data_IF_011152723274
#
_entry.id   IF_011152723274
#
_cell.length_a   1.000
_cell.length_b   1.000
_cell.length_c   1.000
_cell.angle_alpha   90.00
_cell.angle_beta   90.00
_cell.angle_gamma   90.00
#
_symmetry.space_group_name_H-M   'P 1'
#
loop_
_entity.id
_entity.type
_entity.pdbx_description
1 polymer ?
#
# COMPACT_ATOMS: atom_id res chain seq x y z
N UNK A 1 4.18 -32.64 7.58
CA UNK A 1 3.90 -31.59 6.58
C UNK A 1 2.46 -30.92 7.20
N UNK A 2 2.16 -29.71 7.21
CA UNK A 2 0.61 -29.79 7.70
C UNK A 2 0.58 -27.92 7.72
N UNK A 3 1.85 -27.46 7.57
CA UNK A 3 1.76 -25.76 7.67
C UNK A 3 1.17 -25.19 6.69
N UNK A 4 1.08 -25.32 5.22
CA UNK A 4 0.29 -25.05 4.03
C UNK A 4 -0.76 -24.75 3.67
N UNK A 5 -1.43 -25.48 5.08
CA UNK A 5 -3.62 -25.68 4.44
C UNK A 5 -3.73 -24.07 5.31
N UNK A 6 -3.62 -24.33 6.97
CA UNK A 6 -3.71 -23.11 7.63
C UNK A 6 -3.92 -21.73 7.33
N UNK A 7 -2.56 -21.28 6.48
CA UNK A 7 -2.06 -19.99 5.61
C UNK A 7 -3.52 -20.01 4.96
N UNK A 8 -3.72 -20.50 4.19
CA UNK A 8 -4.59 -20.17 2.70
C UNK A 8 -6.35 -20.23 3.42
N UNK A 9 -6.49 -20.83 4.52
CA UNK A 9 -7.82 -20.96 5.12
C UNK A 9 -8.26 -19.40 5.91
N UNK A 10 -7.27 -19.13 6.86
CA UNK A 10 -7.41 -17.80 7.70
C UNK A 10 -7.06 -16.67 6.98
N UNK A 11 -6.30 -17.02 6.23
CA UNK A 11 -6.26 -15.26 5.77
C UNK A 11 -7.58 -14.97 4.99
N UNK A 12 -8.74 -15.86 3.98
CA UNK A 12 -9.61 -15.89 3.54
C UNK A 12 -10.95 -15.71 4.78
N UNK A 13 -11.13 -16.05 5.86
CA UNK A 13 -11.81 -15.80 6.92
C UNK A 13 -11.30 -14.59 7.61
N UNK A 14 -10.04 -13.50 7.75
CA UNK A 14 -10.00 -12.67 8.39
C UNK A 14 -10.66 -11.25 7.61
N UNK A 15 -9.66 -11.58 6.12
CA UNK A 15 -9.89 -10.74 5.42
C UNK A 15 -11.57 -10.25 5.10
N UNK A 16 -12.26 -11.34 5.10
CA UNK A 16 -13.61 -11.20 4.67
C UNK A 16 -14.59 -10.27 6.13
N UNK A 17 -13.91 -10.65 7.11
CA UNK A 17 -14.58 -9.51 8.50
C UNK A 17 -13.73 -8.71 8.93
N UNK A 18 -13.07 -7.77 8.13
CA UNK A 18 -12.03 -6.62 7.90
C UNK A 18 -11.38 -6.86 10.36
N UNK A 19 -11.10 -8.02 10.24
CA UNK A 19 -10.51 -8.18 11.81
C UNK A 19 -8.89 -7.94 11.22
N UNK A 20 -8.54 -8.30 10.25
CA UNK A 20 -6.94 -8.00 10.19
C UNK A 20 -6.41 -7.07 10.51
N UNK A 21 -5.31 -7.13 10.72
CA UNK A 21 -4.52 -6.01 11.28
C UNK A 21 -3.14 -5.72 9.78
N UNK A 22 -2.82 -4.47 8.91
CA UNK A 22 -2.20 -4.65 8.26
C UNK A 22 -0.93 -3.21 8.33
N UNK A 23 -0.25 -3.31 7.92
CA UNK A 23 0.74 -2.29 7.58
C UNK A 23 0.32 -1.08 6.51
N UNK A 24 0.00 0.16 6.90
CA UNK A 24 -0.31 0.36 5.57
C UNK A 24 1.20 1.68 5.41
N UNK A 25 1.91 1.89 4.30
CA UNK A 25 3.01 2.68 4.03
C UNK A 25 2.93 3.25 3.10
N UNK A 26 2.81 4.99 3.54
CA UNK A 26 2.68 5.93 2.45
C UNK A 26 4.25 6.02 2.04
N UNK A 27 4.62 6.55 0.39
CA UNK A 27 5.54 7.17 0.34
C UNK A 27 5.35 7.97 -0.26
N UNK A 28 6.13 9.20 -0.46
CA UNK A 28 6.01 10.70 -0.95
C UNK A 28 6.25 10.32 -2.04
N UNK A 29 7.89 10.24 -2.27
CA UNK A 29 8.34 9.94 -3.64
C UNK A 29 8.50 8.62 -4.37
N UNK A 30 8.20 7.60 -5.23
CA UNK A 30 6.93 8.19 -5.83
C UNK A 30 5.72 7.82 -4.63
N UNK A 31 4.71 8.46 -5.56
CA UNK A 31 3.45 9.37 -4.12
C UNK A 31 3.04 7.43 -4.40
N UNK A 32 2.69 6.41 -3.45
CA UNK A 32 2.18 5.54 -2.94
C UNK A 32 1.74 5.16 -2.09
N UNK A 33 1.22 3.78 -1.79
CA UNK A 33 0.27 3.58 -0.62
C UNK A 33 0.05 2.07 -0.49
N UNK A 34 1.24 1.21 0.25
CA UNK A 34 1.38 -0.36 -0.07
C UNK A 34 0.42 -0.92 1.24
N UNK A 35 0.08 -1.94 1.73
CA UNK A 35 -0.50 -2.49 2.30
C UNK A 35 -0.04 -3.24 2.48
N UNK A 36 0.55 -4.20 3.55
CA UNK A 36 1.18 -5.50 4.23
C UNK A 36 0.45 -6.00 5.43
N UNK A 37 0.23 -8.02 4.68
CA UNK A 37 -0.55 -8.43 5.64
C UNK A 37 -1.16 -9.73 4.88
N UNK A 38 -2.01 -9.82 5.45
CA UNK A 38 -2.45 -9.81 7.10
C UNK A 38 -1.89 -10.29 7.87
N UNK A 39 -2.14 -9.23 9.15
CA UNK A 39 -1.78 -10.05 9.94
C UNK A 39 -2.73 -10.73 11.27
N UNK A 40 -2.63 -11.57 12.42
CA UNK A 40 -3.53 -11.52 13.15
C UNK A 40 -3.55 -10.85 14.27
N UNK A 41 -2.51 -10.36 15.01
CA UNK A 41 -1.84 -9.22 15.95
C UNK A 41 -1.02 -8.37 15.20
N UNK A 42 -1.05 -7.09 16.10
CA UNK A 42 -0.99 -5.74 15.97
C UNK A 42 0.90 -6.08 16.10
N UNK A 43 1.38 -6.31 17.68
CA UNK A 43 2.35 -7.01 17.23
C UNK A 43 3.20 -7.76 16.76
N UNK A 44 2.69 -8.57 15.89
CA UNK A 44 3.49 -9.17 14.54
C UNK A 44 3.61 -8.36 13.38
N UNK A 45 2.72 -7.80 13.09
CA UNK A 45 2.52 -6.39 12.17
C UNK A 45 3.93 -5.56 12.73
N UNK A 46 3.80 -5.13 13.56
CA UNK A 46 5.14 -4.11 14.22
C UNK A 46 6.48 -4.85 14.40
N UNK A 47 6.10 -5.62 14.59
CA UNK A 47 7.82 -6.77 14.25
C UNK A 47 8.09 -6.69 12.93
N UNK A 48 7.50 -6.79 12.14
CA UNK A 48 7.32 -6.97 10.34
C UNK A 48 7.46 -5.47 9.77
N UNK A 49 6.85 -4.43 10.18
CA UNK A 49 7.06 -3.59 9.60
C UNK A 49 8.39 -3.02 9.02
N UNK A 50 9.37 -2.89 9.80
CA UNK A 50 11.09 -2.46 9.63
C UNK A 50 11.49 -3.48 8.37
N UNK A 51 11.53 -4.37 8.07
CA UNK A 51 12.00 -4.73 6.86
C UNK A 51 11.01 -4.43 5.73
N UNK A 52 10.10 -3.76 5.83
CA UNK A 52 9.15 -2.96 4.56
C UNK A 52 9.42 -2.11 4.64
N UNK A 53 10.16 -1.15 5.30
CA UNK A 53 10.71 0.24 5.37
C UNK A 53 11.66 -0.11 5.07
N UNK A 54 12.61 -0.64 5.19
CA UNK A 54 14.05 -1.70 4.84
C UNK A 54 13.95 -1.61 3.29
N UNK A 55 13.32 -2.11 2.96
CA UNK A 55 13.06 -2.55 1.73
C UNK A 55 12.85 -1.83 0.86
N UNK A 56 11.50 -0.90 1.14
CA UNK A 56 11.24 0.19 0.09
C UNK A 56 12.17 1.41 0.04
N UNK A 57 13.00 1.64 1.48
CA UNK A 57 14.32 2.38 1.19
C UNK A 57 15.21 2.23 0.25
N UNK A 58 15.60 0.92 0.25
CA UNK A 58 16.77 0.41 -0.49
C UNK A 58 16.05 0.43 -2.09
N UNK A 59 14.87 0.33 -2.52
CA UNK A 59 14.32 1.11 -3.88
C UNK A 59 13.94 2.15 -4.26
N UNK A 60 14.82 3.15 -3.09
CA UNK A 60 14.82 4.54 -3.69
C UNK A 60 13.21 5.44 -3.19
N UNK A 61 12.36 5.12 -2.37
CA UNK A 61 11.22 5.70 -1.83
C UNK A 61 12.13 6.78 -0.88
N UNK A 62 10.99 7.48 -0.96
CA UNK A 62 11.57 8.88 0.23
C UNK A 62 10.04 9.05 0.67
N UNK A 63 10.25 9.30 1.97
CA UNK A 63 9.02 10.28 2.69
C UNK A 63 7.89 8.93 3.21
N UNK A 64 8.63 8.27 3.90
CA UNK A 64 7.76 6.87 4.69
C UNK A 64 7.13 6.92 5.90
N UNK A 65 5.83 6.84 5.75
CA UNK A 65 4.91 7.42 6.95
C UNK A 65 4.36 5.51 7.19
N UNK A 66 4.72 5.16 8.17
CA UNK A 66 4.02 3.68 8.66
C UNK A 66 3.11 4.01 9.92
N UNK A 67 1.61 3.30 9.53
CA UNK A 67 0.44 3.23 9.98
C UNK A 67 0.39 1.67 10.30
N UNK A 68 0.25 1.19 11.45
CA UNK A 68 -0.69 -0.02 11.92
C UNK A 68 -1.73 0.01 11.82
N UNK A 69 -2.44 -0.59 11.25
CA UNK A 69 -4.11 -0.42 11.44
C UNK A 69 -4.53 -1.77 11.01
N UNK A 70 -6.04 -1.99 11.51
CA UNK A 70 -7.10 -2.78 11.48
C UNK A 70 -7.98 -2.10 10.20
N UNK A 71 -8.06 -2.70 8.96
CA UNK A 71 -8.73 -2.70 7.75
C UNK A 71 -8.93 -3.57 6.47
N UNK A 72 -9.32 -3.52 5.76
CA UNK A 72 -9.71 -4.33 4.59
C UNK A 72 -9.09 -3.31 3.22
N UNK A 73 -7.90 -3.50 2.93
CA UNK A 73 -7.62 -2.65 1.85
C UNK A 73 -8.04 -2.95 0.78
N UNK A 74 -8.73 -2.49 -0.49
CA UNK A 74 -9.33 -3.00 -2.16
C UNK A 74 -8.40 -3.46 -3.02
N UNK A 75 -6.95 -2.93 -2.51
CA UNK A 75 -5.98 -2.66 -3.66
C UNK A 75 -4.53 -2.73 -2.61
N UNK A 76 -3.72 -3.83 -2.78
CA UNK A 76 -2.34 -3.85 -1.52
C UNK A 76 -1.26 -2.78 -2.16
N UNK A 77 -1.14 -2.40 -3.35
CA UNK A 77 -1.08 -1.38 -3.94
C UNK A 77 -1.73 -0.04 -4.57
N UNK A 78 -1.83 0.97 -4.03
CA UNK A 78 -2.75 2.13 -4.26
C UNK A 78 -1.17 3.10 -5.21
N UNK A 79 -1.03 3.30 -6.29
CA UNK A 79 -0.30 4.35 -7.32
C UNK A 79 -1.49 6.05 -6.93
N UNK A 80 -0.64 7.13 -6.60
CA UNK A 80 -1.14 8.27 -6.16
C UNK A 80 -1.15 8.92 -7.99
N UNK A 81 -1.65 8.12 -9.24
CA UNK A 81 -1.82 8.74 -10.74
C UNK A 81 -2.29 10.11 -10.69
N UNK A 82 -2.42 10.98 -9.68
CA UNK A 82 -2.78 12.22 -9.61
C UNK A 82 -2.33 13.12 -10.31
N UNK A 83 -0.99 12.78 -11.03
CA UNK A 83 -0.12 13.95 -12.01
C UNK A 83 -0.56 13.78 -13.48
N UNK A 84 -0.99 12.59 -14.10
CA UNK A 84 -1.24 12.42 -15.26
C UNK A 84 -2.49 12.60 -16.60
N UNK A 85 -3.49 13.15 -15.39
CA UNK A 85 -4.32 13.30 -15.80
C UNK A 85 -4.67 15.56 -15.99
N UNK A 86 -3.76 15.72 -15.57
CA UNK A 86 -3.71 17.29 -15.60
C UNK A 86 -3.25 18.36 -16.91
N UNK A 87 -2.00 17.65 -17.23
CA UNK A 87 -1.22 17.83 -17.95
C UNK A 87 -2.22 18.21 -19.58
N UNK A 88 -2.28 17.03 -19.84
CA UNK A 88 -3.23 17.08 -21.27
C UNK A 88 -4.40 18.61 -21.38
N UNK A 89 -4.94 18.80 -20.43
CA UNK A 89 -6.11 19.94 -20.75
C UNK A 89 -5.56 20.97 -20.61
N UNK A 90 -4.13 21.85 -20.29
CA UNK A 90 -3.78 23.02 -20.27
C UNK A 90 -2.78 23.39 -21.59
N UNK A 91 -2.61 22.35 -22.17
CA UNK A 91 -1.49 22.56 -23.80
C UNK A 91 -2.56 22.41 -24.83
N UNK A 92 -3.77 22.24 -24.55
CA UNK A 92 -4.84 22.27 -26.17
C UNK A 92 -5.24 23.68 -26.20
N UNK A 93 -5.31 24.76 -25.74
CA UNK A 93 -5.82 26.21 -25.83
C UNK A 93 -4.49 27.11 -26.50
N UNK A 94 -3.47 27.15 -26.92
CA UNK A 94 -2.41 27.76 -27.45
C UNK A 94 -2.62 27.44 -29.17
N UNK A 95 -3.49 28.23 -29.76
CA UNK A 95 -3.84 27.79 -31.15
C UNK A 95 -5.22 28.02 -31.84
N UNK A 96 -5.11 29.67 -31.81
CA UNK A 96 -5.66 30.54 -33.03
C UNK A 96 -5.61 32.02 -32.85
N UNK A 97 -4.31 32.52 -33.44
CA UNK A 97 -3.74 33.42 -34.00
C UNK A 97 -4.35 33.22 -35.25
N UNK A 98 -5.27 34.30 -35.26
CA UNK A 98 -5.81 34.84 -37.03
C UNK A 98 -7.17 35.75 -36.79
#
# INVERSE_FOLDING_TARGET
>A
MGGHLFKNIFTSVVETFGLAVWVEIVTDSPRCTYYFGPFLRTSEAEAAKAGYVEDLEAEGSKGLIVTVKRCKPESLTVYDDSLDFKLDRFLAFSGQTL
#
